data_IF_183834250206
#
_entry.id   IF_183834250206
#
_cell.length_a   1.000
_cell.length_b   1.000
_cell.length_c   1.000
_cell.angle_alpha   90.00
_cell.angle_beta   90.00
_cell.angle_gamma   90.00
#
_symmetry.space_group_name_H-M   'P 1'
#
loop_
_entity.id
_entity.type
_entity.pdbx_description
1 polymer ?
#
# COMPACT_ATOMS: atom_id res chain seq x y z
N UNK A 1 51.63 58.06 -10.45
CA UNK A 1 50.59 57.34 -10.42
C UNK A 1 50.19 56.12 -11.36
N UNK A 2 49.62 54.88 -10.32
CA UNK A 2 49.68 53.25 -10.38
C UNK A 2 48.47 53.23 -10.85
N UNK A 3 48.08 52.73 -12.25
CA UNK A 3 46.32 52.18 -12.67
C UNK A 3 46.43 50.54 -12.50
N UNK A 4 46.04 50.01 -11.41
CA UNK A 4 45.97 49.16 -10.99
C UNK A 4 44.69 48.09 -12.04
N UNK A 5 44.79 46.79 -12.73
CA UNK A 5 43.68 46.40 -13.59
C UNK A 5 43.10 46.02 -13.16
N UNK A 6 41.22 45.94 -12.53
CA UNK A 6 40.74 45.09 -11.92
C UNK A 6 39.79 44.17 -13.50
N UNK A 7 40.26 42.96 -12.63
CA UNK A 7 39.99 41.39 -13.32
C UNK A 7 38.88 41.23 -12.51
N UNK A 8 37.76 41.31 -13.88
CA UNK A 8 36.59 41.05 -13.72
C UNK A 8 36.15 39.11 -14.16
N UNK A 9 35.81 38.41 -12.99
CA UNK A 9 35.60 37.63 -12.85
C UNK A 9 33.93 36.95 -13.01
N UNK A 10 33.75 36.18 -14.99
CA UNK A 10 32.67 35.92 -15.16
C UNK A 10 32.43 34.57 -14.49
N UNK A 11 31.30 34.57 -13.74
CA UNK A 11 30.75 33.40 -13.50
C UNK A 11 29.85 32.59 -14.13
N UNK A 12 30.74 31.73 -14.89
CA UNK A 12 29.59 30.79 -15.49
C UNK A 12 29.05 30.27 -14.60
N UNK A 13 27.58 30.32 -14.21
CA UNK A 13 26.30 29.52 -14.12
C UNK A 13 25.93 28.32 -15.44
N UNK A 14 26.89 26.76 -14.40
CA UNK A 14 26.05 25.96 -15.59
C UNK A 14 24.50 25.79 -15.06
N UNK A 15 23.89 26.01 -16.12
CA UNK A 15 22.92 25.32 -15.41
C UNK A 15 22.67 23.72 -15.87
N UNK A 16 22.03 23.38 -14.65
CA UNK A 16 22.83 21.83 -14.73
C UNK A 16 21.11 21.02 -15.48
N UNK A 17 21.39 20.77 -16.63
CA UNK A 17 19.82 20.50 -17.56
C UNK A 17 19.09 19.07 -16.59
N UNK A 18 18.77 19.16 -15.30
CA UNK A 18 18.03 17.93 -15.30
C UNK A 18 17.41 17.10 -15.81
N UNK A 19 18.03 16.18 -16.15
CA UNK A 19 17.52 15.00 -17.24
C UNK A 19 16.02 14.93 -16.59
N UNK A 20 14.66 14.95 -17.55
CA UNK A 20 13.50 14.50 -17.36
C UNK A 20 13.31 13.09 -17.04
N UNK A 21 12.82 12.47 -15.60
CA UNK A 21 12.45 11.45 -15.93
C UNK A 21 12.34 10.52 -16.76
N UNK A 22 12.64 9.55 -17.17
CA UNK A 22 11.96 8.63 -18.27
C UNK A 22 10.61 8.54 -17.99
N UNK A 23 9.65 8.76 -19.15
CA UNK A 23 8.43 8.61 -19.06
C UNK A 23 8.08 7.05 -18.92
N UNK A 24 7.05 6.61 -18.01
CA UNK A 24 6.62 5.43 -17.39
C UNK A 24 6.10 5.19 -18.43
N UNK A 25 6.91 3.50 -18.58
CA UNK A 25 5.62 2.69 -19.25
C UNK A 25 4.06 2.33 -19.41
N UNK A 26 3.61 2.89 -17.91
CA UNK A 26 2.49 2.66 -17.84
C UNK A 26 1.74 3.80 -17.98
N UNK A 27 0.16 4.05 -18.48
CA UNK A 27 -0.61 4.99 -18.79
C UNK A 27 -0.94 5.73 -17.31
N UNK A 28 -0.93 7.25 -17.93
CA UNK A 28 -1.46 8.52 -16.53
C UNK A 28 -3.22 7.77 -16.81
N UNK A 29 -3.57 7.68 -15.10
CA UNK A 29 -4.75 7.03 -15.34
C UNK A 29 -5.78 7.99 -15.38
N UNK A 30 -5.21 9.22 -16.01
CA UNK A 30 -6.20 10.70 -15.97
C UNK A 30 -8.20 10.69 -15.34
N UNK A 31 -7.47 10.39 -13.75
CA UNK A 31 -8.87 10.55 -13.14
C UNK A 31 -7.89 11.48 -11.53
N UNK A 32 -8.85 11.67 -10.69
CA UNK A 32 -8.50 12.19 -9.41
C UNK A 32 -8.23 10.98 -8.77
N UNK A 33 -7.14 11.28 -7.45
CA UNK A 33 -6.44 10.75 -6.49
C UNK A 33 -6.70 11.50 -5.48
N UNK A 34 -7.33 10.39 -4.27
CA UNK A 34 -8.25 10.74 -3.19
C UNK A 34 -6.70 10.91 -1.92
N UNK A 35 -6.71 11.55 -1.37
CA UNK A 35 -5.94 11.85 -0.20
C UNK A 35 -5.65 10.89 0.55
N UNK A 36 -4.61 10.28 0.84
CA UNK A 36 -4.20 8.80 1.31
C UNK A 36 -5.35 9.18 2.69
N UNK A 37 -5.65 8.08 3.77
CA UNK A 37 -6.69 8.36 4.74
C UNK A 37 -7.36 8.78 4.47
N UNK A 38 -8.49 8.73 4.05
CA UNK A 38 -9.93 9.12 3.98
C UNK A 38 -10.39 8.83 5.44
N UNK A 39 -10.85 9.94 5.83
CA UNK A 39 -11.65 10.42 7.53
C UNK A 39 -13.00 8.98 7.23
N UNK A 40 -13.83 9.09 5.94
CA UNK A 40 -14.94 8.89 5.89
C UNK A 40 -14.74 7.11 6.07
N UNK A 41 -13.44 6.36 6.06
CA UNK A 41 -13.44 5.12 6.36
C UNK A 41 -12.59 4.38 7.71
N UNK A 42 -12.50 5.17 8.46
CA UNK A 42 -11.50 5.33 9.51
C UNK A 42 -12.62 4.76 10.85
N UNK A 43 -13.57 5.57 10.76
CA UNK A 43 -14.69 4.28 12.09
C UNK A 43 -15.33 3.06 11.35
N UNK A 44 -15.01 2.30 12.06
CA UNK A 44 -15.52 0.89 12.00
C UNK A 44 -16.48 0.81 12.32
N UNK A 45 -17.54 1.29 13.32
CA UNK A 45 -19.03 1.17 13.65
C UNK A 45 -19.57 1.05 12.52
N UNK A 46 -19.75 2.28 11.34
CA UNK A 46 -20.77 2.20 9.84
C UNK A 46 -20.56 0.88 9.23
N UNK A 47 -18.98 0.39 9.62
CA UNK A 47 -18.48 -0.95 8.50
C UNK A 47 -19.02 -2.31 9.07
N UNK A 48 -19.37 -1.96 10.17
CA UNK A 48 -20.02 -3.30 10.93
C UNK A 48 -21.24 -3.09 10.36
N UNK A 49 -22.56 -2.43 10.84
CA UNK A 49 -23.44 -2.00 11.14
C UNK A 49 -23.85 -1.96 9.35
N UNK A 50 -23.07 -2.19 8.46
CA UNK A 50 -23.05 -2.54 7.53
C UNK A 50 -23.35 -3.99 6.61
N UNK A 51 -22.72 -4.68 7.87
CA UNK A 51 -21.87 -6.19 7.55
C UNK A 51 -20.77 -6.17 6.27
N UNK A 52 -20.26 -5.18 6.16
CA UNK A 52 -18.88 -5.08 5.06
C UNK A 52 -17.86 -5.77 4.92
N UNK A 53 -17.65 -6.64 6.59
CA UNK A 53 -16.47 -7.81 6.45
C UNK A 53 -17.41 -9.02 5.93
N UNK A 54 -18.30 -9.41 6.40
CA UNK A 54 -18.63 -11.04 5.94
C UNK A 54 -19.05 -11.34 4.57
N UNK A 55 -19.40 -9.52 3.90
CA UNK A 55 -19.77 -9.36 2.44
C UNK A 55 -18.60 -9.59 1.38
N UNK A 56 -17.38 -8.82 2.24
CA UNK A 56 -16.23 -9.07 1.23
C UNK A 56 -15.22 -10.28 1.50
N UNK A 57 -15.63 -11.38 2.59
CA UNK A 57 -15.35 -12.90 2.76
C UNK A 57 -16.10 -13.64 1.84
N UNK A 58 -17.03 -12.74 1.85
CA UNK A 58 -18.24 -13.83 1.13
C UNK A 58 -17.86 -13.75 -0.77
N UNK A 59 -17.77 -12.87 -0.79
CA UNK A 59 -17.41 -12.05 -2.39
C UNK A 59 -15.83 -12.42 -2.79
N UNK A 60 -15.73 -12.18 -1.57
CA UNK A 60 -13.65 -12.90 -2.13
C UNK A 60 -13.56 -14.28 -1.88
N UNK A 61 -14.60 -15.17 -1.74
CA UNK A 61 -14.10 -16.79 -1.17
C UNK A 61 -13.23 -17.17 -0.03
N UNK A 62 -13.11 -16.29 1.04
CA UNK A 62 -12.12 -16.35 2.07
C UNK A 62 -12.49 -17.56 3.07
N UNK A 63 -11.84 -18.35 2.68
CA UNK A 63 -11.30 -19.87 3.57
C UNK A 63 -10.73 -19.93 4.49
N UNK A 64 -10.74 -20.73 5.24
CA UNK A 64 -9.74 -21.16 6.31
C UNK A 64 -8.25 -22.15 5.44
N UNK A 65 -7.03 -21.52 5.83
CA UNK A 65 -5.89 -21.71 5.06
C UNK A 65 -5.20 -21.12 4.18
N UNK A 66 -6.16 -20.24 4.08
CA UNK A 66 -5.16 -18.68 2.93
C UNK A 66 -4.54 -18.03 3.36
N UNK A 67 -4.05 -17.63 2.42
CA UNK A 67 -2.99 -16.48 2.85
C UNK A 67 -3.22 -15.31 2.07
N UNK A 68 -3.42 -14.18 3.14
CA UNK A 68 -4.76 -13.01 2.39
C UNK A 68 -3.64 -11.64 2.76
N UNK A 69 -3.48 -10.77 1.71
CA UNK A 69 -2.73 -9.65 2.13
C UNK A 69 -3.79 -8.86 2.02
N UNK A 70 -3.65 -7.86 3.12
CA UNK A 70 -4.61 -6.64 3.08
C UNK A 70 -3.98 -5.24 3.02
N UNK A 71 -3.85 -5.24 1.89
CA UNK A 71 -3.46 -3.86 1.20
C UNK A 71 -3.96 -2.33 1.47
N UNK A 72 -3.20 -1.31 2.25
CA UNK A 72 -3.79 0.13 3.10
C UNK A 72 -4.29 -0.79 3.83
N UNK A 73 -4.00 -1.37 5.27
CA UNK A 73 -4.72 -1.96 6.11
C UNK A 73 -5.28 -0.91 7.02
N UNK A 74 -4.51 0.13 7.17
CA UNK A 74 -4.39 1.38 8.36
C UNK A 74 -4.16 0.45 9.21
N UNK A 75 -5.42 0.99 10.15
CA UNK A 75 -5.72 0.85 11.55
C UNK A 75 -5.77 -1.14 11.70
N UNK A 76 -6.04 -1.71 10.96
CA UNK A 76 -6.52 -2.90 10.82
C UNK A 76 -7.52 -3.77 10.70
N UNK A 77 -8.85 -2.94 10.43
CA UNK A 77 -9.91 -3.40 10.29
C UNK A 77 -10.04 -5.08 9.99
N UNK A 78 -9.94 -5.53 8.40
CA UNK A 78 -9.61 -6.69 7.85
C UNK A 78 -8.35 -6.72 8.79
N UNK A 79 -7.52 -7.05 8.72
CA UNK A 79 -5.90 -7.97 9.09
C UNK A 79 -6.67 -8.36 10.18
N UNK A 80 -6.98 -7.56 11.23
CA UNK A 80 -7.65 -8.14 12.86
C UNK A 80 -8.45 -9.56 12.56
N UNK A 81 -9.55 -8.85 11.22
CA UNK A 81 -11.12 -9.78 11.79
C UNK A 81 -10.18 -11.47 10.75
N UNK A 82 -9.60 -11.24 9.67
CA UNK A 82 -8.99 -12.11 8.87
C UNK A 82 -8.39 -13.10 9.54
N UNK A 83 -7.90 -12.57 10.68
CA UNK A 83 -6.91 -13.71 11.49
C UNK A 83 -7.42 -14.69 12.18
N UNK A 84 -8.87 -14.63 12.77
CA UNK A 84 -8.90 -15.88 13.08
C UNK A 84 -10.18 -16.83 12.38
N UNK A 85 -10.44 -16.09 11.02
CA UNK A 85 -11.10 -16.29 9.94
C UNK A 85 -10.09 -17.54 9.28
N UNK A 86 -8.96 -17.26 9.21
CA UNK A 86 -7.54 -18.13 8.07
C UNK A 86 -7.49 -19.14 8.92
N UNK A 87 -7.70 -19.39 10.52
CA UNK A 87 -7.19 -20.21 11.37
C UNK A 87 -5.27 -20.46 11.20
N UNK A 88 -5.38 -22.10 11.54
CA UNK A 88 -4.15 -22.23 11.99
C UNK A 88 -3.48 -22.12 10.98
N UNK A 89 -3.68 -22.95 9.43
CA UNK A 89 -2.72 -22.72 8.56
C UNK A 89 -2.78 -21.55 7.72
N UNK A 90 -3.55 -20.35 8.01
CA UNK A 90 -3.57 -19.41 6.92
C UNK A 90 -2.91 -18.40 7.55
N UNK A 91 -2.48 -17.32 6.54
CA UNK A 91 -1.72 -15.98 7.30
C UNK A 91 -2.22 -14.91 7.03
N UNK A 92 -1.97 -13.50 7.31
CA UNK A 92 -2.44 -12.74 7.11
C UNK A 92 -1.73 -11.55 7.07
N UNK A 93 -0.88 -10.99 5.76
CA UNK A 93 -0.26 -9.94 5.67
C UNK A 93 -0.60 -8.24 5.90
N UNK A 94 -0.52 -7.84 6.55
CA UNK A 94 -1.37 -5.77 6.53
C UNK A 94 -0.13 -5.34 5.99
N UNK A 95 0.22 -4.62 4.99
CA UNK A 95 0.87 -3.76 5.02
C UNK A 95 -0.07 -2.09 4.79
N UNK A 96 0.89 -1.56 4.97
CA UNK A 96 0.68 0.28 4.73
C UNK A 96 1.84 0.93 4.10
N UNK A 97 1.51 1.95 3.67
CA UNK A 97 2.94 2.83 2.94
C UNK A 97 3.02 4.08 4.03
N UNK A 98 2.43 4.34 5.26
CA UNK A 98 2.78 5.31 6.30
C UNK A 98 3.28 4.67 7.36
N UNK A 99 4.16 4.57 7.61
CA UNK A 99 5.61 4.07 8.45
C UNK A 99 4.25 4.18 10.43
N UNK A 100 4.14 5.61 10.69
CA UNK A 100 3.48 5.79 11.88
C UNK A 100 2.31 4.75 11.91
N UNK A 101 1.21 4.82 10.71
CA UNK A 101 0.47 3.84 10.85
C UNK A 101 0.51 2.57 11.14
N UNK A 102 1.40 1.89 10.01
CA UNK A 102 1.97 0.73 10.10
C UNK A 102 2.77 -0.01 11.61
N UNK A 103 3.23 0.73 12.06
CA UNK A 103 4.09 0.98 13.47
C UNK A 103 2.80 0.79 14.97
N UNK A 104 1.57 1.84 14.81
CA UNK A 104 0.99 1.59 15.56
C UNK A 104 -0.22 -0.04 15.07
N UNK A 105 -0.38 -0.12 14.24
CA UNK A 105 -0.98 -1.77 13.87
C UNK A 105 0.24 -2.91 14.12
N UNK A 106 1.27 -2.66 13.92
CA UNK A 106 2.19 -3.94 14.69
C UNK A 106 1.70 -3.81 16.25
N UNK A 107 1.63 -3.12 16.46
CA UNK A 107 1.87 -2.13 18.37
C UNK A 107 0.68 -3.30 18.97
N UNK A 108 -0.55 -2.68 18.01
CA UNK A 108 -2.13 -3.23 18.32
C UNK A 108 -2.03 -4.89 18.24
N UNK A 109 -1.34 -5.40 17.18
CA UNK A 109 -1.46 -6.67 16.88
C UNK A 109 -0.85 -7.47 17.87
N UNK A 110 0.07 -7.19 18.56
CA UNK A 110 0.99 -7.80 19.69
C UNK A 110 0.51 -7.71 20.95
N UNK A 111 -0.20 -6.49 21.22
CA UNK A 111 -1.08 -6.16 22.35
C UNK A 111 -2.38 -7.36 22.23
N UNK A 112 -3.06 -7.62 20.90
CA UNK A 112 -4.09 -8.65 20.86
C UNK A 112 -3.44 -10.24 20.53
N UNK A 113 -2.53 -10.44 20.82
CA UNK A 113 -1.58 -11.50 20.51
C UNK A 113 -1.97 -12.43 18.84
N UNK A 114 -1.94 -11.57 18.26
CA UNK A 114 -2.52 -11.93 16.85
C UNK A 114 -0.86 -12.06 16.55
N UNK A 115 -0.17 -13.13 16.28
CA UNK A 115 1.06 -13.67 15.98
C UNK A 115 0.63 -13.96 14.65
N UNK A 116 -0.36 -14.15 13.93
CA UNK A 116 -0.53 -14.39 12.54
C UNK A 116 -0.38 -13.48 11.41
N UNK A 117 -0.70 -12.38 12.09
CA UNK A 117 -0.95 -11.39 11.56
C UNK A 117 0.68 -10.46 11.42
N UNK A 118 1.25 -10.76 10.19
CA UNK A 118 2.34 -10.08 9.80
C UNK A 118 2.40 -8.29 9.34
N UNK A 119 3.31 -7.60 9.15
CA UNK A 119 3.02 -6.04 9.14
C UNK A 119 4.12 -5.61 8.14
N UNK A 120 3.85 -4.99 6.80
CA UNK A 120 4.95 -4.37 5.81
C UNK A 120 4.75 -3.00 5.56
N UNK A 121 5.76 -2.54 5.58
CA UNK A 121 5.70 -1.33 4.64
C UNK A 121 5.67 -1.35 3.39
N UNK A 122 5.09 -0.92 2.68
CA UNK A 122 5.44 -0.80 1.41
C UNK A 122 5.54 1.08 0.55
N UNK A 123 5.60 0.54 -0.79
CA UNK A 123 5.95 2.02 -1.84
C UNK A 123 4.42 2.39 -2.37
N UNK A 124 4.60 3.66 -2.24
CA UNK A 124 3.29 4.53 -3.26
C UNK A 124 3.06 3.44 -4.32
N UNK A 125 3.89 2.99 -5.13
CA UNK A 125 3.77 2.34 -6.39
C UNK A 125 3.96 0.75 -6.73
N UNK A 126 4.56 0.33 -5.53
CA UNK A 126 4.69 -1.10 -5.15
C UNK A 126 4.26 -1.66 -3.72
N UNK A 127 3.48 -2.55 -3.13
CA UNK A 127 3.56 -3.18 -2.06
C UNK A 127 4.23 -4.03 -1.75
N UNK A 128 5.39 -3.64 -2.06
CA UNK A 128 6.65 -4.86 -2.04
C UNK A 128 6.17 -6.35 -1.54
N UNK A 129 5.20 -6.98 -1.79
CA UNK A 129 4.59 -8.13 -1.21
C UNK A 129 5.23 -9.50 -1.86
N UNK A 130 5.66 -10.10 -1.06
CA UNK A 130 6.27 -11.81 -1.27
C UNK A 130 5.72 -12.38 -2.73
N UNK A 131 6.47 -12.62 -3.54
CA UNK A 131 5.98 -13.31 -4.82
C UNK A 131 5.59 -14.66 -4.62
N UNK A 132 4.46 -15.22 -5.29
CA UNK A 132 3.61 -16.47 -5.14
C UNK A 132 3.17 -17.10 -4.08
N UNK A 133 2.67 -15.61 -3.07
CA UNK A 133 2.41 -15.72 -1.41
C UNK A 133 0.95 -15.88 -1.19
N UNK A 134 -0.03 -15.20 -2.23
CA UNK A 134 -1.45 -14.80 -1.60
C UNK A 134 -2.13 -15.25 -2.30
N UNK A 135 -3.41 -15.95 -1.77
CA UNK A 135 -4.84 -16.38 -2.49
C UNK A 135 -5.56 -15.52 -2.52
N UNK A 136 -5.42 -14.21 -1.94
CA UNK A 136 -6.34 -13.33 -2.13
C UNK A 136 -5.31 -12.08 -1.63
N UNK A 137 -5.15 -10.81 -2.29
CA UNK A 137 -4.58 -9.48 -1.93
C UNK A 137 -6.09 -8.64 -2.19
N UNK A 138 -6.80 -7.98 -0.54
CA UNK A 138 -7.55 -6.94 -0.94
C UNK A 138 -7.09 -5.81 -0.70
N UNK A 139 -8.14 -5.00 -1.72
CA UNK A 139 -7.88 -3.33 -1.95
C UNK A 139 -9.25 -2.23 -1.71
N UNK A 140 -9.42 -2.42 -0.58
CA UNK A 140 -10.54 -2.61 0.09
C UNK A 140 -10.80 -0.67 0.85
N UNK A 141 -11.14 0.07 -0.12
CA UNK A 141 -11.37 1.42 0.04
C UNK A 141 -10.07 2.30 -0.11
N UNK A 142 -9.13 1.51 -0.73
CA UNK A 142 -7.73 2.11 -0.87
C UNK A 142 -7.46 2.36 -2.29
N UNK A 143 -8.06 1.93 -3.45
CA UNK A 143 -7.37 1.82 -4.33
C UNK A 143 -8.14 3.58 -5.65
N UNK A 144 -8.70 4.08 -4.68
CA UNK A 144 -8.64 5.39 -5.02
C UNK A 144 -7.65 6.51 -4.71
N UNK A 145 -6.84 6.29 -4.01
CA UNK A 145 -5.50 6.49 -2.81
C UNK A 145 -4.36 6.44 -4.06
N UNK A 146 -4.59 5.69 -5.08
CA UNK A 146 -3.35 4.84 -5.64
C UNK A 146 -3.12 6.02 -6.97
N UNK A 147 -2.39 6.49 -6.83
CA UNK A 147 -1.62 7.66 -7.78
C UNK A 147 -1.17 7.29 -9.17
N UNK A 148 -0.89 5.63 -9.53
CA UNK A 148 -0.06 4.91 -10.48
C UNK A 148 -0.81 3.77 -10.35
N UNK A 149 -1.70 3.47 -10.54
CA UNK A 149 -2.43 2.14 -10.23
C UNK A 149 -1.67 1.38 -11.69
N UNK A 150 -2.05 1.40 -12.74
CA UNK A 150 -1.53 0.19 -13.31
C UNK A 150 -0.16 0.11 -12.85
N UNK A 151 1.04 0.81 -12.98
CA UNK A 151 2.48 0.30 -12.03
C UNK A 151 2.33 -0.81 -10.64
N UNK A 152 1.60 0.02 -10.21
CA UNK A 152 0.96 -0.91 -8.92
C UNK A 152 0.45 -1.94 -9.15
N UNK A 153 -0.61 -1.93 -9.71
CA UNK A 153 -0.96 -3.72 -10.01
C UNK A 153 -0.21 -4.84 -10.73
N UNK A 154 0.81 -3.99 -11.65
CA UNK A 154 2.12 -4.76 -12.07
C UNK A 154 2.94 -4.88 -10.77
N UNK A 155 3.24 -4.17 -10.43
CA UNK A 155 4.02 -5.15 -9.17
C UNK A 155 3.30 -5.54 -8.25
N UNK A 156 2.38 -5.89 -7.96
CA UNK A 156 1.17 -6.83 -7.29
C UNK A 156 1.13 -7.65 -7.27
N UNK A 157 1.20 -7.93 -8.89
CA UNK A 157 0.70 -9.03 -9.66
C UNK A 157 1.78 -10.33 -9.31
N UNK A 158 3.03 -10.14 -9.15
CA UNK A 158 3.71 -11.56 -9.14
C UNK A 158 3.56 -12.28 -7.43
N UNK A 159 3.10 -11.23 -6.73
CA UNK A 159 2.87 -11.86 -5.28
C UNK A 159 1.51 -12.49 -5.36
N UNK A 160 1.03 -12.70 -6.27
CA UNK A 160 -0.64 -13.57 -6.53
C UNK A 160 0.16 -14.97 -7.03
N UNK A 161 -0.65 -16.22 -5.92
CA UNK A 161 -0.49 -17.47 -6.51
C UNK A 161 -1.42 -17.80 -7.72
N UNK A 162 -1.22 -19.22 -7.95
CA UNK A 162 -1.62 -19.66 -9.41
C UNK A 162 -2.67 -19.14 -9.68
N UNK A 163 -3.87 -19.27 -8.74
CA UNK A 163 -5.47 -19.34 -8.48
C UNK A 163 -5.74 -18.08 -7.80
N UNK A 164 -4.56 -16.93 -7.56
CA UNK A 164 -4.93 -15.95 -6.52
C UNK A 164 -5.63 -15.02 -7.07
N UNK A 165 -6.03 -14.02 -6.69
CA UNK A 165 -6.97 -12.81 -7.21
C UNK A 165 -7.12 -11.37 -5.93
N UNK A 166 -6.93 -10.60 -6.82
CA UNK A 166 -6.91 -9.41 -6.23
C UNK A 166 -8.58 -9.03 -5.88
N UNK A 167 -9.41 -8.34 -5.03
CA UNK A 167 -10.26 -8.06 -4.25
C UNK A 167 -10.24 -6.41 -4.19
#
# INVERSE_FOLDING_TARGET
MSTRPVLLALALLTAGCREAPDPSPFPDPQRPVAPIVSPRYSNEDPRDSAGEFEKVVELAGIQPGMSIADVGAGEGYYSVRLAPLVGAKGRVLAQDIVPQTRDALAQGLTRERLDKVAVKLGLPNDPMLPETSFDRILLIHMYHEIERPSEFLWNLRPSLKRDGSVV
#
